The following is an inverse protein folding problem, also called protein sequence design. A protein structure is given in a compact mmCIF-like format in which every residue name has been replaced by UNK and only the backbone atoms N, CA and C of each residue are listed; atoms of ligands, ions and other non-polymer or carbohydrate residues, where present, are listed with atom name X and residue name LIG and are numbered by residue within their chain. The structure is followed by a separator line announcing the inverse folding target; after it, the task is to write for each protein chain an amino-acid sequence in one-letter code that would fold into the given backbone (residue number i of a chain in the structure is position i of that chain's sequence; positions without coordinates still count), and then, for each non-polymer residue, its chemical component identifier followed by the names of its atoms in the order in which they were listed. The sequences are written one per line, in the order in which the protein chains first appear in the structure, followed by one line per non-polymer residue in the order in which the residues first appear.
data_IF_469303718638
#
_entry.id   IF_469303718638
#
_cell.length_a   1.000
_cell.length_b   1.000
_cell.length_c   1.000
_cell.angle_alpha   90.00
_cell.angle_beta   90.00
_cell.angle_gamma   90.00
#
_symmetry.space_group_name_H-M   'P 1'
#
loop_
_entity.id
_entity.type
_entity.pdbx_description
1 polymer ?
#
# COMPACT_ATOMS: atom_id res chain seq x y z
N UNK A 1 4.82 -11.40 9.40
CA UNK A 1 4.56 -9.90 9.18
C UNK A 1 5.11 -9.17 9.81
N UNK A 2 5.83 -8.03 9.86
CA UNK A 2 6.23 -6.84 10.99
C UNK A 2 5.01 -6.12 11.64
N UNK A 3 5.40 -6.13 12.62
CA UNK A 3 4.12 -4.84 13.31
C UNK A 3 4.04 -3.54 12.23
N UNK A 4 5.39 -3.22 11.64
CA UNK A 4 5.00 -1.94 10.83
C UNK A 4 4.02 -2.06 9.57
N UNK A 5 4.50 -3.44 9.17
CA UNK A 5 3.68 -3.56 7.57
C UNK A 5 2.19 -4.03 8.08
N UNK A 6 2.02 -4.46 9.09
CA UNK A 6 0.44 -4.62 9.77
C UNK A 6 0.03 -3.00 10.12
N UNK A 7 0.47 -2.43 9.94
CA UNK A 7 -0.15 -0.89 10.08
C UNK A 7 -0.12 -0.41 9.04
N UNK A 8 0.69 -0.52 8.59
CA UNK A 8 0.50 0.68 6.98
C UNK A 8 -0.62 -0.35 6.58
N UNK A 9 -1.19 -1.69 6.23
CA UNK A 9 -1.59 -2.35 5.88
C UNK A 9 -3.20 -1.73 6.23
N UNK A 10 -3.67 -1.76 7.84
CA UNK A 10 -4.50 -1.04 8.54
C UNK A 10 -4.62 0.30 8.42
N UNK A 11 -3.99 1.32 7.59
CA UNK A 11 -4.02 2.49 7.04
C UNK A 11 -4.39 2.49 6.01
N UNK A 12 -4.01 1.72 5.49
CA UNK A 12 -4.64 1.15 3.51
C UNK A 12 -6.47 1.26 3.36
N UNK A 13 -6.47 0.28 4.81
CA UNK A 13 -7.64 -0.16 4.21
C UNK A 13 -8.73 0.84 4.73
N UNK A 14 -7.95 2.18 5.81
CA UNK A 14 -8.92 3.16 5.89
C UNK A 14 -9.46 4.31 4.44
N UNK A 15 -8.26 4.31 3.45
CA UNK A 15 -8.62 4.69 2.43
C UNK A 15 -9.85 4.48 1.61
N UNK A 16 -10.22 5.14 0.30
CA UNK A 16 -11.21 5.10 -0.35
C UNK A 16 -10.40 3.75 -1.26
N UNK A 17 -11.68 3.06 -2.06
CA UNK A 17 -10.90 2.26 -3.22
C UNK A 17 -10.11 3.14 -3.79
N UNK A 18 -9.89 4.28 -4.32
CA UNK A 18 -9.87 4.78 -5.09
C UNK A 18 -8.14 4.91 -5.06
N UNK A 19 -8.27 5.68 -3.93
CA UNK A 19 -7.10 5.54 -3.29
C UNK A 19 -6.06 4.43 -3.23
N UNK A 20 -6.52 3.74 -2.24
CA UNK A 20 -5.92 2.04 -2.36
C UNK A 20 -5.22 1.71 -3.85
N UNK A 21 -6.16 1.71 -4.46
CA UNK A 21 -5.47 1.24 -6.06
C UNK A 21 -4.62 1.96 -6.69
N UNK A 22 -4.59 3.24 -6.21
CA UNK A 22 -3.20 4.33 -6.70
C UNK A 22 -1.90 3.67 -5.45
N UNK A 23 -2.37 3.48 -4.33
CA UNK A 23 -1.25 3.40 -3.79
C UNK A 23 -0.84 2.20 -4.22
N UNK A 24 -1.57 0.92 -4.51
CA UNK A 24 -1.19 -0.38 -4.80
C UNK A 24 -0.21 -0.09 -6.60
N UNK A 25 -0.74 0.45 -7.46
CA UNK A 25 0.32 1.10 -8.46
C UNK A 25 1.54 1.24 -7.95
N UNK A 26 1.26 2.38 -7.23
CA UNK A 26 3.10 2.83 -6.89
C UNK A 26 3.92 1.70 -6.15
N UNK A 27 2.93 1.12 -5.29
CA UNK A 27 4.20 -0.22 -5.07
C UNK A 27 4.26 -1.13 -5.95
N UNK A 28 3.53 -1.16 -6.41
CA UNK A 28 4.06 -2.08 -7.63
C UNK A 28 4.82 -1.55 -8.88
N UNK A 29 5.11 -0.22 -8.97
CA UNK A 29 6.04 0.09 -10.18
C UNK A 29 7.11 0.47 -8.67
N UNK A 30 8.06 0.54 -7.76
CA UNK A 30 8.66 0.45 -6.97
C UNK A 30 8.78 -0.80 -7.00
N UNK A 31 8.70 -1.67 -7.32
CA UNK A 31 9.22 -3.23 -7.27
C UNK A 31 9.94 -3.35 -9.07
N UNK A 32 9.72 -2.59 -9.86
CA UNK A 32 10.06 -2.60 -10.82
C UNK A 32 11.65 -2.21 -11.00
N UNK A 33 11.39 -1.22 -10.04
CA UNK A 33 12.48 0.28 -10.27
C UNK A 33 13.49 0.34 -9.20
N UNK A 34 13.21 -1.16 -8.60
CA UNK A 34 14.23 -1.03 -7.26
C UNK A 34 15.91 -1.03 -7.16
#
# INVERSE_FOLDING_TARGET
MSALLKNIEDQARALSAEDRARLAESMLESLHTS
#
